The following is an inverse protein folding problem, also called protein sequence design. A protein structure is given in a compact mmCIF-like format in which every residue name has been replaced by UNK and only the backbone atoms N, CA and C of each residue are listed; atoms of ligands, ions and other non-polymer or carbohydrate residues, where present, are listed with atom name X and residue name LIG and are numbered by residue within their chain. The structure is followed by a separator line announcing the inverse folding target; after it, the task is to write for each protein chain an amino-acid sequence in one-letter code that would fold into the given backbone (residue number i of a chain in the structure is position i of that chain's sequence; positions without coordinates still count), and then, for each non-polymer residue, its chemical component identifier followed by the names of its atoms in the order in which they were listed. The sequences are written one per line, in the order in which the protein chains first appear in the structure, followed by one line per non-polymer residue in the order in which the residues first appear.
data_IF_537569069600
#
_entry.id   IF_537569069600
#
_cell.length_a   1.000
_cell.length_b   1.000
_cell.length_c   1.000
_cell.angle_alpha   90.00
_cell.angle_beta   90.00
_cell.angle_gamma   90.00
#
_symmetry.space_group_name_H-M   'P 1'
#
loop_
_entity.id
_entity.type
_entity.pdbx_description
1 polymer ?
#
# COMPACT_ATOMS: atom_id res chain seq x y z
N UNK A 1 -3.35 -42.09 24.15
CA UNK A 1 -2.81 -42.34 22.50
C UNK A 1 -2.43 -41.21 22.63
N UNK A 2 -1.30 -42.00 21.57
CA UNK A 2 -0.20 -40.91 21.41
C UNK A 2 -0.06 -40.62 19.85
N UNK A 3 0.52 -39.18 19.62
CA UNK A 3 1.40 -38.77 18.34
C UNK A 3 1.90 -39.27 17.02
N UNK A 4 1.22 -38.73 16.08
CA UNK A 4 2.29 -38.90 14.94
C UNK A 4 2.31 -37.61 13.83
N UNK A 5 3.13 -36.84 13.97
CA UNK A 5 3.13 -36.43 12.90
C UNK A 5 3.48 -36.76 11.50
N UNK A 6 2.55 -36.14 10.11
CA UNK A 6 3.02 -36.58 9.15
C UNK A 6 4.32 -35.94 8.64
N UNK A 7 5.91 -36.33 8.21
CA UNK A 7 6.69 -35.98 8.10
C UNK A 7 6.52 -35.60 6.46
N UNK A 8 6.26 -34.79 5.58
CA UNK A 8 6.89 -34.69 3.90
C UNK A 8 8.27 -35.07 4.29
N UNK A 9 8.37 -35.69 3.67
CA UNK A 9 10.52 -36.22 2.60
C UNK A 9 9.86 -35.66 1.74
N UNK A 10 10.94 -34.49 1.61
CA UNK A 10 11.54 -33.91 0.67
C UNK A 10 13.06 -35.01 0.06
N UNK A 11 12.98 -35.86 -0.99
CA UNK A 11 14.00 -36.23 -1.44
C UNK A 11 14.81 -35.37 -2.38
N UNK A 12 16.06 -34.93 -2.21
CA UNK A 12 16.95 -34.19 -3.17
C UNK A 12 17.66 -35.27 -3.95
N UNK A 13 17.22 -35.27 -5.45
CA UNK A 13 17.62 -36.08 -6.50
C UNK A 13 19.01 -35.08 -7.01
N UNK A 14 20.30 -35.74 -6.83
CA UNK A 14 21.27 -35.10 -7.60
C UNK A 14 21.31 -35.89 -8.82
N UNK A 15 20.99 -35.22 -10.14
CA UNK A 15 21.36 -35.57 -11.03
C UNK A 15 22.90 -35.76 -12.01
N UNK A 16 23.37 -36.63 -11.65
CA UNK A 16 24.64 -36.77 -12.20
C UNK A 16 25.06 -37.33 -13.69
N UNK A 17 25.54 -37.08 -14.49
CA UNK A 17 25.12 -37.45 -16.16
C UNK A 17 25.93 -38.88 -16.68
N UNK A 18 25.17 -39.79 -16.94
CA UNK A 18 26.17 -40.80 -17.28
C UNK A 18 25.35 -41.81 -17.14
N UNK A 19 24.66 -42.50 -18.34
CA UNK A 19 23.95 -43.60 -18.70
C UNK A 19 22.84 -45.14 -18.04
N UNK A 20 21.95 -44.34 -18.46
CA UNK A 20 21.27 -46.04 -18.76
C UNK A 20 20.62 -46.93 -17.54
N UNK A 21 19.21 -47.09 -17.68
CA UNK A 21 18.44 -47.81 -17.54
C UNK A 21 17.92 -48.46 -15.74
N UNK A 22 16.36 -47.76 -15.90
CA UNK A 22 15.59 -47.62 -14.99
C UNK A 22 15.16 -49.72 -14.54
N UNK A 23 14.94 -50.02 -13.30
CA UNK A 23 14.93 -51.04 -12.75
C UNK A 23 13.92 -51.23 -11.49
N UNK A 24 12.65 -51.11 -11.28
CA UNK A 24 11.96 -51.10 -10.09
C UNK A 24 11.73 -52.75 -9.36
N UNK A 25 12.71 -52.89 -8.33
CA UNK A 25 11.76 -54.54 -7.79
C UNK A 25 11.72 -54.26 -6.06
N UNK A 26 10.53 -54.14 -5.69
CA UNK A 26 10.39 -54.26 -4.76
C UNK A 26 10.53 -56.29 -4.34
N UNK A 27 11.31 -56.30 -2.63
CA UNK A 27 11.54 -57.34 -2.35
C UNK A 27 11.16 -56.96 -0.66
N UNK A 28 10.72 -57.26 0.05
CA UNK A 28 10.70 -57.89 1.09
C UNK A 28 11.37 -59.45 1.47
N UNK A 29 12.10 -59.27 2.70
CA UNK A 29 12.43 -60.60 3.45
C UNK A 29 13.55 -60.38 4.46
N UNK A 30 13.62 -60.45 5.98
CA UNK A 30 14.33 -61.36 6.78
C UNK A 30 15.84 -61.03 6.61
N UNK A 31 16.27 -60.86 7.91
CA UNK A 31 17.47 -61.01 8.37
C UNK A 31 17.82 -62.02 9.03
N UNK A 32 19.45 -62.24 8.77
CA UNK A 32 20.07 -62.44 10.04
C UNK A 32 21.48 -62.08 10.29
N UNK A 33 22.07 -61.49 10.91
CA UNK A 33 22.95 -61.37 11.80
C UNK A 33 24.57 -61.41 11.15
N UNK A 34 25.30 -60.59 11.40
CA UNK A 34 26.72 -60.67 11.73
C UNK A 34 27.46 -59.32 12.41
N UNK A 35 28.49 -59.78 13.55
CA UNK A 35 29.20 -58.05 13.76
C UNK A 35 29.54 -57.55 13.21
N UNK A 36 29.94 -56.50 13.14
CA UNK A 36 31.45 -56.10 12.42
C UNK A 36 31.07 -54.44 12.85
N UNK A 37 32.35 -54.56 14.35
CA UNK A 37 32.38 -53.29 15.05
C UNK A 37 33.11 -52.08 13.81
N UNK A 38 32.63 -50.79 14.23
CA UNK A 38 33.16 -49.40 13.71
C UNK A 38 33.32 -48.69 14.98
N UNK A 39 34.24 -48.21 15.22
CA UNK A 39 35.08 -47.30 15.77
C UNK A 39 34.63 -46.31 15.96
N UNK A 40 34.32 -45.65 16.51
CA UNK A 40 34.12 -43.67 16.22
C UNK A 40 35.27 -43.16 16.91
N UNK A 41 35.66 -42.21 16.53
CA UNK A 41 37.13 -41.37 16.34
C UNK A 41 36.44 -40.10 16.42
N UNK A 42 36.48 -39.56 17.47
CA UNK A 42 36.13 -38.30 17.94
C UNK A 42 37.48 -37.53 18.14
N UNK A 43 37.59 -36.47 17.40
CA UNK A 43 38.66 -35.32 17.43
C UNK A 43 37.96 -34.65 18.66
N UNK A 44 38.63 -34.00 19.62
CA UNK A 44 37.99 -32.89 20.41
C UNK A 44 39.32 -31.80 20.38
N UNK A 45 39.29 -31.05 20.05
CA UNK A 45 40.24 -30.01 19.99
C UNK A 45 40.08 -29.09 21.17
N UNK A 46 40.91 -29.27 22.03
CA UNK A 46 41.59 -28.31 23.17
C UNK A 46 41.67 -26.51 23.17
N UNK A 47 41.31 -25.81 23.72
CA UNK A 47 42.17 -24.61 23.88
C UNK A 47 42.96 -24.88 25.06
N UNK A 48 44.12 -24.14 25.42
CA UNK A 48 44.06 -24.27 26.38
C UNK A 48 45.17 -22.56 26.46
N UNK A 49 44.34 -22.10 27.77
CA UNK A 49 44.79 -20.56 28.48
C UNK A 49 45.94 -20.65 29.29
N UNK A 50 46.96 -19.69 28.75
CA UNK A 50 47.53 -19.11 29.76
C UNK A 50 47.11 -17.32 30.21
N UNK A 51 47.28 -17.10 31.39
CA UNK A 51 47.18 -15.99 31.89
C UNK A 51 48.40 -15.10 32.28
N UNK A 52 48.28 -13.99 32.65
CA UNK A 52 49.28 -12.58 33.48
C UNK A 52 49.71 -11.43 32.23
N UNK A 53 49.65 -10.20 32.13
CA UNK A 53 48.77 -9.09 33.16
C UNK A 53 49.81 -8.05 32.01
N UNK A 54 49.27 -6.41 32.63
CA UNK A 54 48.48 -5.73 33.02
C UNK A 54 47.93 -4.48 32.52
N UNK A 55 46.69 -4.10 33.21
CA UNK A 55 46.50 -2.51 32.75
C UNK A 55 47.52 -1.41 32.44
N UNK A 56 47.33 -0.73 31.44
CA UNK A 56 47.57 1.00 31.54
C UNK A 56 46.80 1.82 30.47
N UNK A 57 46.10 2.80 31.20
CA UNK A 57 44.61 3.56 31.04
C UNK A 57 44.76 4.35 29.57
N UNK A 58 43.90 5.04 29.54
CA UNK A 58 43.46 5.84 28.07
C UNK A 58 43.24 6.03 27.30
N UNK A 59 42.02 6.16 26.57
CA UNK A 59 41.02 7.19 25.72
C UNK A 59 40.15 6.59 25.76
N UNK A 60 39.04 7.80 25.99
CA UNK A 60 37.64 7.81 24.95
C UNK A 60 37.19 7.38 24.18
N UNK A 61 36.74 6.35 23.40
CA UNK A 61 36.23 6.55 22.05
C UNK A 61 34.94 6.51 22.06
N UNK A 62 34.08 7.35 21.64
CA UNK A 62 32.34 8.01 21.52
C UNK A 62 32.49 6.57 20.31
N UNK A 63 31.37 5.61 21.05
CA UNK A 63 30.96 4.84 19.67
C UNK A 63 29.80 5.79 18.92
N UNK A 64 30.77 6.01 17.73
CA UNK A 64 29.54 6.28 16.48
C UNK A 64 28.75 5.31 15.85
N UNK A 65 27.52 5.37 16.48
CA UNK A 65 26.86 4.20 15.96
C UNK A 65 26.67 4.43 14.89
N UNK A 66 26.90 3.11 14.50
CA UNK A 66 26.92 2.33 12.94
C UNK A 66 26.06 1.95 12.34
N UNK A 67 25.96 3.37 11.10
CA UNK A 67 25.21 3.25 9.90
C UNK A 67 24.32 1.92 9.39
N UNK A 68 23.12 2.02 9.92
CA UNK A 68 22.63 0.16 9.25
C UNK A 68 23.12 -0.02 7.82
N UNK A 69 23.87 -1.46 7.81
CA UNK A 69 24.79 -1.51 6.80
C UNK A 69 24.08 -2.35 5.87
N UNK A 70 23.62 -1.74 4.91
CA UNK A 70 23.17 -3.06 3.37
C UNK A 70 24.78 -3.61 3.65
N UNK A 71 23.95 -5.55 3.95
CA UNK A 71 25.39 -6.21 3.79
C UNK A 71 25.33 -6.47 2.50
N UNK A 72 26.47 -5.37 1.85
CA UNK A 72 26.99 -5.21 0.32
C UNK A 72 28.98 -5.59 0.89
N UNK A 73 29.40 -5.82 1.48
CA UNK A 73 30.19 -6.50 1.76
C UNK A 73 30.53 -8.38 1.75
N UNK A 74 30.17 -8.40 0.39
CA UNK A 74 30.55 -9.58 0.01
C UNK A 74 32.09 -9.70 -0.32
N UNK A 75 32.73 -10.13 0.69
CA UNK A 75 34.19 -10.71 0.16
C UNK A 75 34.89 -10.32 2.01
N UNK A 76 36.02 -10.96 2.19
CA UNK A 76 36.69 -11.48 3.36
C UNK A 76 37.55 -9.73 3.07
N UNK A 77 37.48 -9.52 4.89
CA UNK A 77 38.15 -8.31 5.17
C UNK A 77 37.14 -6.91 4.86
N UNK A 78 36.16 -6.79 4.12
CA UNK A 78 35.91 -6.07 3.82
C UNK A 78 35.59 -5.66 1.96
N UNK A 79 36.39 -6.28 1.13
CA UNK A 79 36.28 -6.32 0.12
C UNK A 79 35.14 -5.81 -0.52
N UNK A 80 35.12 -4.90 -1.13
CA UNK A 80 34.32 -4.55 -2.35
C UNK A 80 33.84 -5.22 -3.74
N UNK A 81 33.18 -6.31 -3.70
CA UNK A 81 33.27 -6.93 -4.56
C UNK A 81 33.02 -6.42 -6.07
N UNK A 82 31.93 -5.46 -5.98
CA UNK A 82 31.09 -4.57 -6.83
C UNK A 82 32.46 -4.37 -7.85
N UNK A 83 33.56 -3.55 -6.74
CA UNK A 83 34.34 -3.10 -7.71
C UNK A 83 35.49 -4.12 -8.59
N UNK A 84 35.82 -5.45 -7.65
CA UNK A 84 36.20 -6.77 -8.34
C UNK A 84 35.79 -7.13 -9.31
N UNK A 85 34.32 -7.13 -9.52
CA UNK A 85 33.45 -7.48 -10.71
C UNK A 85 33.04 -6.62 -12.10
N UNK A 86 32.80 -5.32 -11.56
CA UNK A 86 33.73 -4.25 -12.68
C UNK A 86 34.34 -3.03 -12.83
N UNK A 87 35.18 -3.35 -13.72
CA UNK A 87 36.22 -2.42 -14.00
C UNK A 87 36.10 -0.84 -14.24
N UNK A 88 36.34 0.19 -13.41
CA UNK A 88 35.45 1.60 -13.95
C UNK A 88 36.18 2.11 -15.00
N UNK A 89 35.32 2.55 -15.77
CA UNK A 89 35.95 3.10 -16.80
C UNK A 89 36.32 4.75 -16.68
N UNK A 90 37.99 4.73 -17.09
CA UNK A 90 38.28 6.13 -17.03
C UNK A 90 38.16 7.54 -17.44
N UNK A 91 37.80 8.37 -16.84
CA UNK A 91 37.90 9.70 -17.40
C UNK A 91 36.13 9.57 -18.25
N UNK A 92 35.51 8.75 -17.23
CA UNK A 92 34.07 9.11 -17.54
C UNK A 92 33.58 10.26 -17.14
N UNK A 93 32.37 10.67 -17.46
CA UNK A 93 31.53 11.83 -17.01
C UNK A 93 30.47 11.16 -15.61
N UNK A 94 30.64 11.93 -14.52
CA UNK A 94 29.81 11.30 -13.43
C UNK A 94 28.22 11.21 -14.27
N UNK A 95 27.43 10.10 -13.75
CA UNK A 95 26.29 9.46 -14.23
C UNK A 95 25.30 11.04 -14.06
N UNK A 96 24.27 11.03 -15.06
CA UNK A 96 23.73 12.18 -14.93
C UNK A 96 22.76 12.13 -14.20
N UNK A 97 22.19 13.04 -13.39
CA UNK A 97 21.55 13.08 -11.91
C UNK A 97 19.96 13.33 -12.84
N UNK A 98 19.67 12.81 -14.28
CA UNK A 98 18.28 13.25 -14.56
C UNK A 98 17.42 12.05 -14.06
N UNK A 99 17.58 10.90 -13.66
CA UNK A 99 16.31 10.84 -12.61
C UNK A 99 15.90 10.70 -11.13
N UNK A 100 15.14 11.75 -11.07
CA UNK A 100 14.26 12.45 -10.37
C UNK A 100 13.97 11.15 -8.90
N UNK A 101 15.18 10.27 -8.25
CA UNK A 101 14.70 9.30 -7.04
C UNK A 101 13.51 9.32 -6.58
N UNK A 102 12.55 8.71 -6.63
CA UNK A 102 11.12 8.30 -6.28
C UNK A 102 11.36 7.34 -4.88
N UNK A 103 10.85 7.74 -3.95
CA UNK A 103 10.77 7.37 -2.74
C UNK A 103 9.08 7.03 -1.91
N UNK A 104 8.22 6.30 -1.92
CA UNK A 104 6.87 6.17 -1.62
C UNK A 104 7.07 5.21 -0.41
N UNK A 105 6.37 5.55 0.76
CA UNK A 105 6.52 4.74 2.04
C UNK A 105 5.35 4.50 2.03
N UNK A 106 4.40 3.24 2.28
CA UNK A 106 3.32 2.21 3.07
C UNK A 106 3.40 2.42 5.05
N UNK A 107 2.61 3.02 5.20
CA UNK A 107 2.50 3.02 6.93
C UNK A 107 1.31 1.79 6.75
N UNK A 108 1.71 1.00 7.59
CA UNK A 108 0.71 -0.09 7.94
C UNK A 108 0.76 -1.17 6.94
N UNK A 109 1.26 -2.19 7.30
CA UNK A 109 1.76 -3.89 6.35
C UNK A 109 0.68 -4.79 6.63
N UNK A 110 -0.77 -4.26 6.71
CA UNK A 110 -1.82 -5.13 7.01
C UNK A 110 -1.83 -5.55 5.04
N UNK A 111 -3.21 -6.26 5.03
CA UNK A 111 -3.66 -6.81 3.82
C UNK A 111 -3.76 -5.60 2.58
N UNK A 112 -4.11 -4.14 3.04
CA UNK A 112 -4.38 -3.10 2.29
C UNK A 112 -2.92 -2.21 1.80
N UNK A 113 -1.95 -2.39 2.90
CA UNK A 113 -0.79 -2.00 2.47
C UNK A 113 0.10 -2.84 1.34
N UNK A 114 0.21 -3.93 1.88
CA UNK A 114 0.91 -5.27 0.81
C UNK A 114 0.16 -5.37 -0.45
N UNK A 115 -1.00 -5.31 -0.61
CA UNK A 115 -1.50 -4.83 -1.83
C UNK A 115 -1.26 -4.09 -2.63
N UNK A 116 -1.10 -2.35 -1.75
CA UNK A 116 -0.41 -1.60 -2.42
C UNK A 116 1.22 -1.62 -2.82
N UNK A 117 2.05 -2.05 -1.90
CA UNK A 117 2.94 -2.54 -2.01
C UNK A 117 3.42 -3.13 -3.16
N UNK A 118 2.56 -4.29 -3.58
CA UNK A 118 2.96 -5.14 -4.53
C UNK A 118 2.55 -5.09 -5.81
N UNK A 119 1.91 -3.80 -5.49
CA UNK A 119 0.89 -3.11 -7.19
C UNK A 119 2.00 -1.95 -7.49
N UNK A 120 2.13 -1.46 -6.32
CA UNK A 120 3.27 -0.58 -6.78
C UNK A 120 5.07 -1.43 -7.58
N UNK A 121 5.19 -1.90 -6.66
CA UNK A 121 6.54 -2.79 -7.20
C UNK A 121 5.98 -3.25 -9.15
N UNK A 122 4.92 -4.28 -8.94
CA UNK A 122 4.68 -4.56 -10.01
C UNK A 122 4.45 -3.43 -11.28
N UNK A 123 4.59 -2.06 -11.15
CA UNK A 123 3.85 -0.81 -11.87
C UNK A 123 5.26 -0.32 -12.35
N UNK A 124 6.15 -0.31 -11.20
CA UNK A 124 7.33 0.69 -11.51
C UNK A 124 6.89 1.93 -11.11
N UNK A 125 6.45 1.98 -9.84
CA UNK A 125 5.96 3.32 -9.87
C UNK A 125 7.58 4.03 -9.14
N UNK A 126 8.22 3.64 -8.29
CA UNK A 126 9.45 3.80 -7.27
C UNK A 126 10.57 3.37 -7.27
N UNK A 127 11.63 4.16 -7.28
CA UNK A 127 13.02 3.66 -6.71
C UNK A 127 13.27 2.92 -5.61
N UNK A 128 12.27 3.80 -4.59
CA UNK A 128 12.62 2.71 -3.48
C UNK A 128 10.84 2.89 -2.82
N UNK A 129 11.18 1.88 -2.13
CA UNK A 129 9.72 1.33 -1.19
C UNK A 129 10.27 1.23 0.01
N UNK A 130 9.68 1.85 0.96
CA UNK A 130 9.35 1.30 2.41
C UNK A 130 8.47 1.37 3.25
N UNK A 131 8.28 0.06 3.87
CA UNK A 131 7.22 0.15 5.02
C UNK A 131 7.50 -0.12 6.30
N UNK A 132 6.43 0.44 6.98
CA UNK A 132 6.36 0.95 8.24
C UNK A 132 5.49 0.09 9.05
N UNK A 133 5.46 -0.62 9.76
CA UNK A 133 4.45 -0.90 10.72
C UNK A 133 5.01 -1.46 12.42
N UNK A 134 4.36 -1.76 13.08
CA UNK A 134 5.23 -1.98 14.28
C UNK A 134 4.91 -3.30 14.61
N UNK A 135 4.29 -4.15 13.63
CA UNK A 135 4.85 -6.03 14.45
C UNK A 135 6.11 -5.93 13.38
N UNK A 136 7.39 -5.95 13.72
CA UNK A 136 8.56 -5.95 13.30
C UNK A 136 8.85 -7.28 12.62
N UNK A 137 8.47 -8.61 13.38
CA UNK A 137 8.68 -9.74 12.65
C UNK A 137 7.85 -10.02 11.60
N UNK A 138 6.25 -9.74 11.14
CA UNK A 138 5.35 -9.68 9.98
C UNK A 138 5.88 -8.66 9.20
N UNK A 139 6.95 -7.30 9.28
CA UNK A 139 7.32 -6.62 8.51
C UNK A 139 8.69 -7.11 7.87
N UNK A 140 9.13 -7.32 8.13
CA UNK A 140 10.85 -8.12 7.94
C UNK A 140 10.11 -9.54 7.19
N UNK A 141 9.02 -10.14 7.28
CA UNK A 141 8.72 -11.31 6.14
C UNK A 141 8.13 -10.80 5.10
N UNK A 142 7.39 -9.57 5.31
CA UNK A 142 6.57 -8.78 4.23
C UNK A 142 7.90 -8.37 2.98
N UNK A 143 8.69 -7.96 4.01
CA UNK A 143 10.21 -7.39 3.20
C UNK A 143 11.08 -8.04 2.62
N UNK A 144 11.35 -9.37 3.24
CA UNK A 144 12.11 -9.90 2.40
C UNK A 144 11.11 -11.09 1.42
N UNK A 145 10.02 -11.23 1.63
CA UNK A 145 9.03 -11.81 0.82
C UNK A 145 9.22 -11.27 -0.71
N UNK A 146 9.07 -9.93 -0.17
CA UNK A 146 9.15 -8.89 -1.81
C UNK A 146 10.79 -9.04 -2.46
N UNK A 147 11.55 -9.46 -1.52
CA UNK A 147 12.70 -8.66 -1.67
C UNK A 147 13.14 -10.26 -2.85
N UNK A 148 12.67 -11.21 -2.47
CA UNK A 148 12.71 -12.94 -3.33
C UNK A 148 12.37 -12.17 -4.63
N UNK A 149 11.16 -11.55 -4.74
CA UNK A 149 10.35 -11.45 -6.20
C UNK A 149 11.26 -10.64 -6.82
N UNK A 150 12.68 -9.93 -5.86
CA UNK A 150 13.29 -9.06 -7.15
C UNK A 150 13.71 -9.52 -8.33
N UNK A 151 14.04 -10.49 -8.77
CA UNK A 151 14.25 -10.66 -10.11
C UNK A 151 13.10 -10.75 -10.84
N UNK A 152 12.13 -10.68 -10.77
CA UNK A 152 10.84 -10.42 -11.69
C UNK A 152 10.78 -9.26 -11.74
N UNK A 153 11.18 -7.94 -10.89
CA UNK A 153 10.51 -6.83 -10.48
C UNK A 153 11.59 -5.71 -11.16
N UNK A 154 10.80 -4.98 -11.77
CA UNK A 154 11.79 -3.36 -11.42
C UNK A 154 12.42 -3.61 -10.72
N UNK A 155 13.64 -2.86 -10.54
CA UNK A 155 14.74 -2.65 -9.49
C UNK A 155 14.77 -1.62 -8.96
N UNK A 156 14.15 -1.81 -7.24
CA UNK A 156 13.66 -0.89 -6.58
C UNK A 156 14.13 -1.35 -5.08
N UNK A 157 14.73 -0.50 -4.35
CA UNK A 157 15.28 -0.68 -3.12
C UNK A 157 13.99 -1.00 -2.21
N UNK A 158 13.85 -2.15 -1.18
CA UNK A 158 12.78 -2.13 -0.13
C UNK A 158 13.61 -2.13 0.71
N UNK A 159 13.09 -1.40 1.57
CA UNK A 159 13.63 -1.09 3.13
C UNK A 159 11.60 -1.74 4.14
N UNK A 160 11.91 -1.90 5.42
CA UNK A 160 10.78 -2.12 6.04
C UNK A 160 11.60 -1.73 7.59
N UNK A 161 10.86 -1.13 8.43
CA UNK A 161 11.49 -1.12 10.02
C UNK A 161 9.71 -0.38 10.95
N UNK A 162 9.95 -0.97 11.89
CA UNK A 162 9.16 0.04 12.98
C UNK A 162 9.30 1.38 13.26
N UNK A 163 10.68 2.08 13.00
CA UNK A 163 10.88 3.43 12.85
C UNK A 163 10.69 4.18 12.05
N UNK A 164 9.69 5.10 12.07
CA UNK A 164 9.52 5.82 10.90
C UNK A 164 10.52 6.73 10.49
N UNK A 165 11.65 6.70 11.46
CA UNK A 165 12.68 7.27 10.55
C UNK A 165 13.17 6.90 9.42
N UNK A 166 13.03 5.92 8.89
CA UNK A 166 13.16 5.27 7.65
C UNK A 166 12.63 5.81 6.36
N UNK A 167 11.63 6.71 6.40
CA UNK A 167 10.64 7.04 5.99
C UNK A 167 11.16 8.58 5.23
N UNK A 168 12.39 8.95 5.84
CA UNK A 168 13.18 10.50 5.47
C UNK A 168 13.22 10.45 4.29
N UNK A 169 13.07 11.35 3.38
CA UNK A 169 12.67 12.15 2.10
C UNK A 169 12.12 11.00 1.15
N UNK A 170 10.69 10.56 2.00
CA UNK A 170 9.53 10.33 0.94
C UNK A 170 9.15 11.17 0.06
N UNK A 171 8.68 10.98 -1.39
CA UNK A 171 8.02 11.92 -1.86
C UNK A 171 6.30 11.70 -1.40
N UNK A 172 5.75 10.53 -0.94
CA UNK A 172 4.44 10.35 -1.16
C UNK A 172 4.08 9.27 0.16
N UNK A 173 4.20 9.73 1.16
CA UNK A 173 3.75 8.63 2.09
C UNK A 173 2.23 8.06 2.25
N UNK A 174 1.80 6.98 2.21
CA UNK A 174 0.32 5.99 2.18
C UNK A 174 0.06 5.50 3.32
N UNK A 175 -0.86 6.42 4.33
CA UNK A 175 -1.41 5.70 5.35
C UNK A 175 -2.34 4.56 5.63
N UNK A 176 -2.10 3.61 5.54
CA UNK A 176 -3.48 2.20 5.58
C UNK A 176 -3.40 1.72 7.17
N UNK A 177 -2.51 2.16 7.89
CA UNK A 177 -2.64 1.47 9.36
C UNK A 177 -4.08 2.59 9.61
N UNK A 178 -4.75 1.84 10.87
CA UNK A 178 -5.91 2.13 11.53
C UNK A 178 -6.43 0.82 12.09
N UNK A 179 -6.66 1.64 13.04
CA UNK A 179 -8.09 0.55 14.40
C UNK A 179 -8.82 -0.46 13.61
N UNK A 180 -8.83 -1.76 13.81
CA UNK A 180 -10.02 -2.57 13.65
C UNK A 180 -11.19 -2.11 14.07
N UNK A 181 -12.30 -2.48 13.67
CA UNK A 181 -13.55 -2.38 14.61
C UNK A 181 -13.30 -3.52 15.04
N UNK A 182 -13.64 -2.95 16.53
CA UNK A 182 -14.12 -4.28 17.51
C UNK A 182 -15.49 -4.56 17.49
N UNK A 183 -16.13 -5.70 17.78
CA UNK A 183 -17.54 -6.05 17.84
C UNK A 183 -17.85 -5.56 19.15
N UNK A 184 -19.71 -4.87 19.01
CA UNK A 184 -19.98 -4.18 19.79
C UNK A 184 -19.50 -2.46 20.08
N UNK A 185 -18.05 -1.95 19.36
CA UNK A 185 -17.74 -1.27 19.50
C UNK A 185 -18.29 0.64 19.54
N UNK A 186 -18.61 1.69 19.38
CA UNK A 186 -19.21 2.41 18.89
C UNK A 186 -18.53 3.22 17.72
N UNK A 187 -19.07 3.77 17.07
CA UNK A 187 -18.21 4.45 15.75
C UNK A 187 -17.48 5.47 16.21
N UNK A 188 -17.85 6.13 17.43
CA UNK A 188 -17.23 7.62 17.96
C UNK A 188 -16.25 7.08 19.11
N UNK A 189 -15.66 5.54 19.63
CA UNK A 189 -14.63 5.12 20.24
C UNK A 189 -13.67 4.39 19.03
N UNK A 190 -14.25 3.96 17.96
CA UNK A 190 -13.01 3.70 16.82
C UNK A 190 -12.46 4.73 16.31
N UNK A 191 -13.28 5.86 15.91
CA UNK A 191 -12.51 7.30 15.31
C UNK A 191 -11.59 7.91 16.62
N UNK A 192 -11.88 7.78 17.76
CA UNK A 192 -10.87 8.09 18.79
C UNK A 192 -9.80 7.38 19.03
N UNK A 193 -9.73 6.24 18.57
CA UNK A 193 -8.78 5.04 18.65
C UNK A 193 -7.82 5.82 17.43
N UNK A 194 -8.75 5.54 16.41
CA UNK A 194 -7.96 6.42 15.10
C UNK A 194 -7.41 7.26 15.18
N UNK A 195 -7.95 8.37 15.79
CA UNK A 195 -7.11 10.14 16.40
C UNK A 195 -5.60 9.80 16.91
N UNK A 196 -6.04 9.08 17.82
CA UNK A 196 -4.68 8.54 19.13
C UNK A 196 -3.64 7.98 18.38
N UNK A 197 -4.26 6.81 16.96
CA UNK A 197 -2.86 6.52 16.05
C UNK A 197 -2.28 7.30 15.10
N UNK A 198 -2.79 8.15 14.44
CA UNK A 198 -2.40 9.09 13.80
C UNK A 198 -2.06 10.14 14.42
N UNK A 199 -2.04 10.73 15.83
CA UNK A 199 -0.72 11.50 16.56
C UNK A 199 0.12 11.10 16.51
N UNK A 200 0.62 9.36 16.67
CA UNK A 200 1.67 8.46 16.87
C UNK A 200 2.33 8.91 15.47
N UNK A 201 1.67 8.63 14.26
CA UNK A 201 2.07 8.52 12.60
C UNK A 201 2.34 9.90 12.42
N UNK A 202 1.62 10.62 11.94
CA UNK A 202 1.43 12.26 11.36
C UNK A 202 2.55 12.85 11.54
N UNK A 203 2.79 13.03 12.85
CA UNK A 203 3.58 14.30 13.00
C UNK A 203 5.53 13.57 12.29
N UNK A 204 5.70 12.41 13.13
CA UNK A 204 6.93 11.63 12.47
C UNK A 204 6.85 11.90 11.02
N UNK A 205 5.90 11.29 10.44
CA UNK A 205 6.40 11.29 8.67
C UNK A 205 6.41 12.95 8.00
N UNK A 206 6.07 13.93 8.52
CA UNK A 206 6.13 15.22 9.11
C UNK A 206 7.45 15.56 8.82
N UNK A 207 7.85 14.93 9.77
CA UNK A 207 9.32 15.57 10.61
C UNK A 207 10.16 15.05 9.49
N UNK A 208 10.49 13.82 9.33
CA UNK A 208 11.59 13.10 8.19
C UNK A 208 11.27 13.29 7.00
N UNK A 209 10.18 13.95 6.12
CA UNK A 209 9.62 14.37 4.90
C UNK A 209 8.38 15.21 5.00
N UNK A 210 9.25 16.11 5.15
CA UNK A 210 8.43 17.88 5.03
C UNK A 210 7.72 17.93 3.38
N UNK A 211 8.69 17.72 2.61
CA UNK A 211 7.92 17.77 1.35
C UNK A 211 7.04 16.68 1.14
N UNK A 212 6.63 15.88 1.73
CA UNK A 212 5.62 14.70 1.01
C UNK A 212 4.40 15.00 0.87
N UNK A 213 3.76 14.40 0.04
CA UNK A 213 2.14 14.14 0.03
C UNK A 213 1.79 12.92 0.76
N UNK A 214 0.46 13.62 2.04
CA UNK A 214 -0.02 12.46 2.31
C UNK A 214 -0.72 11.38 1.83
N UNK A 215 -1.39 10.41 1.87
CA UNK A 215 -2.46 9.77 0.86
C UNK A 215 -3.23 8.62 1.92
N UNK A 216 -3.95 9.26 2.66
CA UNK A 216 -4.77 8.70 3.69
C UNK A 216 -5.72 7.44 2.95
N UNK A 217 -5.74 6.00 3.29
CA UNK A 217 -6.32 5.08 3.28
C UNK A 217 -7.44 4.91 3.97
N UNK A 218 -6.62 4.92 5.09
CA UNK A 218 -7.35 4.39 6.39
C UNK A 218 -8.64 4.93 6.61
N UNK A 219 -9.34 4.62 6.83
CA UNK A 219 -11.16 4.64 7.43
C UNK A 219 -11.69 4.59 8.60
N UNK A 220 -12.65 5.63 8.75
CA UNK A 220 -13.60 6.12 7.69
C UNK A 220 -12.67 7.63 6.79
N UNK A 221 -12.16 7.07 5.73
CA UNK A 221 -10.72 7.56 5.51
C UNK A 221 -11.09 9.77 5.08
N UNK A 222 -12.17 9.78 4.71
CA UNK A 222 -12.73 11.24 4.76
C UNK A 222 -12.52 12.18 5.82
N UNK A 223 -12.69 11.66 6.73
CA UNK A 223 -13.00 11.99 8.36
C UNK A 223 -11.23 12.00 8.70
N UNK A 224 -10.46 10.65 8.69
CA UNK A 224 -9.19 10.70 8.39
C UNK A 224 -7.91 11.27 7.73
N UNK A 225 -8.71 12.00 6.83
CA UNK A 225 -8.18 13.15 6.06
C UNK A 225 -8.07 14.63 6.18
N UNK A 226 -9.12 14.59 7.28
CA UNK A 226 -8.87 16.18 7.91
C UNK A 226 -8.36 15.70 8.90
N UNK A 227 -7.94 14.89 9.58
CA UNK A 227 -7.64 14.84 11.05
C UNK A 227 -5.92 14.59 10.63
N UNK A 228 -5.61 13.93 9.47
CA UNK A 228 -3.94 14.25 9.20
C UNK A 228 -3.60 15.48 8.60
N UNK A 229 -4.30 15.87 7.96
CA UNK A 229 -4.27 17.65 7.16
C UNK A 229 -4.31 18.23 8.77
N UNK A 230 -4.92 18.61 10.10
CA UNK A 230 -4.91 19.17 11.13
C UNK A 230 -3.59 18.55 11.79
N UNK A 231 -3.38 17.30 12.02
CA UNK A 231 -2.27 16.90 12.38
C UNK A 231 -0.61 17.52 11.82
N UNK A 232 -0.65 17.61 10.27
CA UNK A 232 0.10 17.56 10.00
C UNK A 232 0.91 18.83 9.50
N UNK A 233 -0.34 19.75 9.71
CA UNK A 233 0.14 21.60 9.38
C UNK A 233 0.24 21.25 7.89
N UNK A 234 0.36 20.54 6.74
CA UNK A 234 0.51 20.38 5.68
C UNK A 234 -0.63 21.45 5.03
N UNK A 235 -0.70 22.38 3.92
CA UNK A 235 -1.23 22.84 2.99
C UNK A 235 -1.87 21.62 2.60
N UNK A 236 -3.61 22.16 2.39
CA UNK A 236 -4.28 21.13 1.91
C UNK A 236 -4.51 20.37 0.53
N UNK A 237 -3.86 20.59 -0.42
CA UNK A 237 -3.70 20.41 -1.54
C UNK A 237 -2.21 18.97 -1.31
N UNK A 238 -1.59 18.92 -0.17
CA UNK A 238 -0.78 17.96 -0.37
C UNK A 238 -1.29 16.55 0.60
N UNK A 239 -2.75 16.92 1.28
CA UNK A 239 -3.07 15.66 2.19
C UNK A 239 -4.47 15.12 1.14
N UNK A 240 -4.61 14.06 0.54
CA UNK A 240 -5.58 13.78 0.14
C UNK A 240 -5.69 12.26 0.61
N UNK A 241 -7.51 12.08 0.57
CA UNK A 241 -8.09 10.92 0.86
C UNK A 241 -8.23 9.90 -0.68
N UNK A 242 -7.61 8.66 -0.13
CA UNK A 242 -8.33 7.93 -1.37
C UNK A 242 -10.14 7.66 -1.78
N UNK A 243 -10.82 8.15 -1.39
CA UNK A 243 -12.08 8.54 -1.27
C UNK A 243 -12.86 7.43 -1.83
N UNK A 244 -13.40 8.19 -2.97
CA UNK A 244 -14.53 7.42 -3.77
C UNK A 244 -13.98 6.71 -5.43
N UNK A 245 -12.18 6.89 -5.76
CA UNK A 245 -11.70 6.97 -6.34
C UNK A 245 -12.26 5.21 -6.81
N UNK A 246 -12.50 4.13 -5.63
CA UNK A 246 -12.98 2.86 -5.58
C UNK A 246 -14.23 2.66 -6.32
N UNK A 247 -15.04 3.07 -5.51
CA UNK A 247 -16.41 3.34 -5.92
C UNK A 247 -16.69 3.69 -6.99
N UNK A 248 -15.92 4.58 -7.72
CA UNK A 248 -16.10 4.89 -9.08
C UNK A 248 -15.61 4.35 -9.65
N UNK A 249 -14.89 3.25 -9.59
CA UNK A 249 -14.22 2.65 -10.42
C UNK A 249 -14.94 0.89 -10.57
N UNK A 250 -15.67 0.62 -9.10
CA UNK A 250 -16.99 -0.06 -9.04
C UNK A 250 -17.91 0.11 -9.91
N UNK A 251 -18.52 1.93 -9.75
CA UNK A 251 -19.36 2.50 -10.82
C UNK A 251 -19.48 2.13 -12.18
N UNK A 252 -18.47 2.41 -12.97
CA UNK A 252 -18.06 1.87 -14.12
C UNK A 252 -17.99 0.87 -14.82
N UNK A 253 -17.64 0.08 -13.61
CA UNK A 253 -17.53 -1.60 -13.71
C UNK A 253 -18.78 -2.09 -14.30
N UNK A 254 -19.88 -1.78 -13.25
CA UNK A 254 -21.00 -2.00 -13.32
C UNK A 254 -21.84 -1.23 -14.37
N UNK A 255 -21.38 -0.62 -14.35
CA UNK A 255 -22.47 0.32 -16.14
C UNK A 255 -21.90 -0.62 -17.24
N UNK A 256 -20.58 -1.12 -17.29
CA UNK A 256 -19.84 -1.50 -18.61
C UNK A 256 -20.18 -2.65 -18.48
N UNK A 257 -20.57 -3.37 -17.50
CA UNK A 257 -21.43 -4.99 -17.79
C UNK A 257 -22.34 -4.73 -18.19
N UNK A 258 -23.49 -3.93 -17.51
CA UNK A 258 -24.61 -3.62 -17.88
C UNK A 258 -25.13 -3.42 -19.54
N UNK A 259 -23.68 -2.71 -20.22
CA UNK A 259 -24.06 -2.32 -21.74
C UNK A 259 -22.41 -2.99 -22.67
N UNK A 260 -22.02 -4.08 -22.11
CA UNK A 260 -21.25 -4.90 -22.65
C UNK A 260 -19.80 -4.49 -23.18
N UNK A 261 -19.19 -3.14 -22.74
CA UNK A 261 -18.15 -2.89 -22.71
C UNK A 261 -17.14 -2.69 -21.75
N UNK A 262 -16.15 -1.83 -22.13
CA UNK A 262 -15.02 -1.86 -21.49
C UNK A 262 -14.89 -0.74 -20.58
N UNK A 263 -14.89 -0.63 -18.83
CA UNK A 263 -14.86 0.14 -17.87
C UNK A 263 -14.04 1.53 -18.18
N UNK A 264 -12.87 1.20 -19.38
CA UNK A 264 -12.09 2.34 -19.32
C UNK A 264 -12.80 3.04 -20.08
N UNK A 265 -13.57 2.82 -20.86
CA UNK A 265 -14.39 4.06 -21.81
C UNK A 265 -15.88 4.57 -21.48
N UNK A 266 -15.99 4.08 -20.05
CA UNK A 266 -16.99 4.62 -18.91
C UNK A 266 -16.32 5.65 -18.44
N UNK A 267 -16.93 7.23 -18.41
CA UNK A 267 -16.56 7.98 -17.60
C UNK A 267 -17.78 8.04 -16.83
N UNK A 268 -17.70 8.06 -15.32
CA UNK A 268 -18.77 7.74 -14.37
C UNK A 268 -17.93 8.47 -12.93
N UNK A 269 -18.57 8.71 -12.14
CA UNK A 269 -18.13 9.12 -10.71
C UNK A 269 -19.12 9.30 -9.64
N UNK A 270 -18.58 8.49 -8.73
CA UNK A 270 -19.24 8.73 -6.90
C UNK A 270 -18.43 9.92 -6.51
N UNK A 271 -18.94 10.99 -5.79
CA UNK A 271 -18.55 11.91 -4.88
C UNK A 271 -19.06 11.80 -3.97
N UNK A 272 -18.85 12.97 -2.88
CA UNK A 272 -19.35 12.64 -1.37
C UNK A 272 -18.63 11.91 -0.71
N UNK A 273 -18.89 11.43 0.47
CA UNK A 273 -18.52 10.48 1.45
C UNK A 273 -17.66 9.39 0.31
N UNK A 274 -17.01 8.66 1.38
CA UNK A 274 -16.83 6.90 0.65
C UNK A 274 -17.41 6.31 1.43
N UNK A 275 -18.99 5.92 1.14
CA UNK A 275 -19.88 5.32 2.09
C UNK A 275 -20.64 5.66 1.39
N UNK A 276 -21.72 5.17 2.66
CA UNK A 276 -23.15 5.27 2.44
C UNK A 276 -23.71 6.41 2.41
N UNK A 277 -23.61 7.44 2.41
CA UNK A 277 -23.94 9.02 1.97
C UNK A 277 -23.14 9.45 0.54
N UNK A 278 -22.53 8.38 -0.35
CA UNK A 278 -22.10 8.91 -1.49
C UNK A 278 -23.18 9.24 -2.88
N UNK A 279 -22.71 9.96 -3.47
CA UNK A 279 -23.65 10.13 -4.40
C UNK A 279 -22.87 9.82 -6.01
N UNK A 280 -24.03 9.40 -6.71
CA UNK A 280 -23.68 9.07 -8.09
C UNK A 280 -23.89 10.18 -8.94
N UNK A 281 -23.08 10.43 -9.56
CA UNK A 281 -23.13 12.14 -10.99
C UNK A 281 -23.74 11.27 -12.15
N UNK A 282 -25.10 11.31 -11.91
CA UNK A 282 -25.88 10.35 -13.23
C UNK A 282 -25.85 11.45 -14.31
N UNK A 283 -26.01 12.73 -14.07
CA UNK A 283 -26.07 14.00 -15.17
C UNK A 283 -24.84 13.48 -15.80
N UNK A 284 -23.45 13.74 -15.26
CA UNK A 284 -22.05 13.43 -16.32
C UNK A 284 -21.87 11.96 -17.11
N UNK A 285 -22.79 11.25 -16.50
CA UNK A 285 -22.33 9.52 -16.88
C UNK A 285 -22.00 10.19 -18.62
N UNK A 286 -20.73 9.53 -19.36
CA UNK A 286 -20.60 9.99 -20.22
C UNK A 286 -19.76 8.04 -21.00
N UNK A 287 -20.13 7.71 -22.22
CA UNK A 287 -19.64 6.13 -22.93
C UNK A 287 -19.20 6.74 -24.23
N UNK A 288 -17.88 6.85 -24.37
CA UNK A 288 -17.22 6.76 -26.00
C UNK A 288 -17.51 8.65 -26.25
N UNK A 289 -17.86 9.20 -25.04
CA UNK A 289 -18.33 11.31 -25.35
C UNK A 289 -20.02 11.08 -25.35
N UNK A 290 -20.61 9.96 -25.64
CA UNK A 290 -21.64 10.18 -25.43
C UNK A 290 -22.44 10.13 -24.13
N UNK A 291 -22.92 11.08 -23.69
CA UNK A 291 -23.60 11.57 -22.23
C UNK A 291 -25.16 10.43 -22.46
N UNK A 292 -24.98 9.39 -21.53
CA UNK A 292 -26.23 8.58 -21.84
C UNK A 292 -27.43 8.91 -20.88
N UNK A 293 -27.45 10.13 -19.86
CA UNK A 293 -29.19 10.73 -19.79
C UNK A 293 -29.40 11.14 -20.87
N UNK A 294 -28.89 12.30 -21.76
CA UNK A 294 -29.26 12.94 -22.48
C UNK A 294 -29.11 11.95 -23.54
N UNK A 295 -28.87 11.09 -24.30
CA UNK A 295 -29.11 10.39 -25.22
C UNK A 295 -30.58 9.61 -25.26
N UNK A 296 -30.60 8.81 -24.23
CA UNK A 296 -32.00 8.43 -23.40
C UNK A 296 -33.13 9.22 -23.47
N UNK A 297 -32.81 10.71 -23.08
CA UNK A 297 -33.60 11.21 -23.38
C UNK A 297 -34.16 11.71 -24.53
N UNK A 298 -33.20 11.98 -25.12
CA UNK A 298 -33.42 12.27 -26.63
C UNK A 298 -33.98 11.17 -27.99
N UNK A 299 -33.67 10.20 -27.59
CA UNK A 299 -34.18 9.05 -28.46
C UNK A 299 -35.78 8.74 -27.95
N UNK A 300 -36.19 9.41 -26.76
CA UNK A 300 -37.57 8.87 -26.03
C UNK A 300 -37.47 7.80 -25.18
N UNK A 301 -35.94 6.89 -25.10
CA UNK A 301 -35.55 5.93 -24.20
C UNK A 301 -36.34 6.11 -23.19
N UNK A 302 -37.01 4.87 -22.44
CA UNK A 302 -37.73 5.08 -21.04
C UNK A 302 -36.47 4.25 -20.59
N UNK A 303 -36.38 4.85 -19.09
CA UNK A 303 -35.39 4.16 -18.22
C UNK A 303 -36.14 4.57 -16.62
N UNK A 304 -35.77 3.26 -15.49
CA UNK A 304 -36.43 3.24 -14.63
C UNK A 304 -35.28 4.13 -13.71
N UNK A 305 -35.69 5.28 -12.50
CA UNK A 305 -35.23 5.44 -12.07
C UNK A 305 -34.58 4.66 -10.61
N UNK A 306 -35.35 3.70 -10.70
CA UNK A 306 -35.59 2.33 -9.33
C UNK A 306 -34.13 1.68 -10.17
N UNK A 307 -33.96 1.46 -11.36
CA UNK A 307 -32.25 0.81 -11.80
C UNK A 307 -31.63 1.47 -11.75
N UNK A 308 -31.25 2.65 -11.70
CA UNK A 308 -30.04 3.93 -11.31
C UNK A 308 -29.69 3.46 -10.04
N UNK A 309 -30.97 3.40 -8.86
CA UNK A 309 -30.91 4.10 -7.54
C UNK A 309 -30.42 2.55 -7.38
N UNK A 310 -30.62 1.09 -7.79
CA UNK A 310 -30.18 -0.14 -7.91
C UNK A 310 -28.76 -0.76 -7.88
N UNK A 311 -27.92 0.00 -9.22
CA UNK A 311 -26.91 0.25 -9.60
C UNK A 311 -25.66 1.14 -8.55
N UNK A 312 -26.38 1.88 -8.14
CA UNK A 312 -25.81 2.78 -7.24
C UNK A 312 -25.49 2.35 -5.61
N UNK A 313 -26.32 1.07 -5.31
CA UNK A 313 -26.63 0.38 -4.12
C UNK A 313 -26.09 -0.43 -4.12
N UNK A 314 -25.45 -1.35 -5.78
CA UNK A 314 -24.85 -2.39 -5.90
C UNK A 314 -23.45 -1.71 -5.11
N UNK A 315 -23.26 -0.39 -5.54
CA UNK A 315 -21.58 0.03 -5.75
C UNK A 315 -21.26 -0.13 -4.11
N UNK A 316 -21.93 0.56 -3.07
CA UNK A 316 -22.48 0.97 -1.90
C UNK A 316 -22.44 -0.77 -1.50
N UNK A 317 -22.91 -1.87 -1.43
CA UNK A 317 -22.85 -3.10 -0.83
C UNK A 317 -21.82 -4.11 -1.50
N UNK A 318 -21.04 -3.82 -2.40
CA UNK A 318 -20.27 -4.39 -2.82
C UNK A 318 -19.24 -4.28 -2.09
N UNK A 319 -18.81 -3.23 -1.15
CA UNK A 319 -17.62 -3.78 -0.05
C UNK A 319 -18.03 -4.23 1.00
N UNK A 320 -19.35 -4.27 1.40
CA UNK A 320 -19.84 -4.91 2.62
C UNK A 320 -19.84 -6.27 1.62
N UNK A 321 -20.51 -6.67 0.64
CA UNK A 321 -20.35 -8.33 0.43
C UNK A 321 -18.78 -8.94 0.28
N UNK A 322 -18.10 -8.05 -0.25
CA UNK A 322 -16.69 -8.92 -0.28
C UNK A 322 -15.92 -9.19 0.87
N UNK A 323 -16.34 -8.07 2.10
CA UNK A 323 -15.82 -7.98 3.40
C UNK A 323 -16.45 -9.51 4.03
N UNK A 324 -17.90 -9.38 3.72
CA UNK A 324 -18.49 -10.67 4.33
C UNK A 324 -18.22 -12.17 4.13
N UNK A 325 -18.01 -11.95 2.56
CA UNK A 325 -16.89 -13.12 1.72
C UNK A 325 -15.43 -13.65 2.27
N UNK A 326 -14.65 -12.28 2.50
CA UNK A 326 -13.25 -12.55 2.38
C UNK A 326 -12.82 -12.55 3.68
N UNK A 327 -13.27 -11.51 4.62
CA UNK A 327 -13.07 -11.11 5.91
C UNK A 327 -12.16 -9.46 5.53
N UNK A 328 -12.08 -9.10 4.03
CA UNK A 328 -11.37 -7.88 4.04
C UNK A 328 -11.46 -7.38 2.49
N UNK A 329 -10.75 -6.39 2.90
CA UNK A 329 -10.82 -5.72 1.02
C UNK A 329 -9.25 -5.96 0.84
N UNK A 330 -8.69 -5.85 -0.06
CA UNK A 330 -7.13 -5.64 -0.28
C UNK A 330 -6.83 -5.30 -1.88
N UNK A 331 -7.02 -5.85 -3.08
CA UNK A 331 -6.72 -6.32 -4.55
C UNK A 331 -6.92 -4.93 -5.00
N UNK A 332 -8.76 -4.23 -4.86
CA UNK A 332 -8.95 -3.28 -5.76
C UNK A 332 -8.94 -2.05 -5.07
N UNK A 333 -8.73 -1.78 -3.59
CA UNK A 333 -7.89 -0.74 -3.37
C UNK A 333 -6.50 -0.95 -3.56
N UNK A 334 -6.11 -1.34 -3.59
CA UNK A 334 -3.97 -1.34 -4.36
C UNK A 334 -4.26 -1.48 -5.42
N UNK A 335 -5.04 -1.33 -6.61
CA UNK A 335 -4.74 -0.98 -8.01
C UNK A 335 -5.27 0.59 -8.16
N UNK A 336 -6.61 1.30 -6.78
CA UNK A 336 -7.02 2.34 -6.89
C UNK A 336 -5.77 3.31 -6.25
N UNK A 337 -5.22 2.55 -5.11
CA UNK A 337 -4.30 4.08 -4.44
C UNK A 337 -3.01 3.75 -5.69
N UNK A 338 -2.67 2.94 -6.09
CA UNK A 338 -1.39 2.26 -7.17
C UNK A 338 -2.07 3.49 -8.45
N UNK A 339 -2.99 3.55 -9.15
CA UNK A 339 -3.38 4.50 -9.68
C UNK A 339 -3.29 5.83 -9.66
N UNK A 340 -4.10 6.58 -8.14
CA UNK A 340 -3.42 7.48 -7.60
C UNK A 340 -2.41 8.18 -7.34
N UNK A 341 -1.20 7.53 -7.37
CA UNK A 341 0.16 7.40 -6.93
C UNK A 341 1.11 7.64 -8.05
N UNK A 342 0.30 6.72 -9.29
CA UNK A 342 1.23 6.84 -10.97
C UNK A 342 0.64 7.98 -10.71
N UNK A 343 -0.19 8.78 -10.77
CA UNK A 343 -0.19 9.95 -11.33
C UNK A 343 0.19 11.39 -10.58
N UNK A 344 0.13 10.76 -9.26
CA UNK A 344 1.28 12.18 -8.75
C UNK A 344 2.62 11.78 -9.29
N UNK A 345 2.67 10.73 -8.77
CA UNK A 345 4.86 10.55 -9.14
C UNK A 345 4.95 10.92 -10.90
N UNK A 346 4.27 10.04 -12.09
CA UNK A 346 4.69 10.33 -13.46
C UNK A 346 3.73 11.87 -13.22
N UNK A 347 3.37 12.80 -12.56
CA UNK A 347 2.95 13.95 -12.47
C UNK A 347 1.86 14.04 -13.71
N UNK A 348 0.64 13.13 -13.97
CA UNK A 348 0.08 12.81 -14.97
C UNK A 348 -0.93 13.78 -14.65
N UNK A 349 -1.36 14.66 -13.90
CA UNK A 349 -2.50 15.97 -14.13
C UNK A 349 -3.53 14.96 -14.50
N UNK A 350 -4.32 13.69 -14.11
CA UNK A 350 -4.94 12.85 -14.26
C UNK A 350 -6.53 13.29 -13.07
N UNK A 351 -7.48 13.26 -13.26
CA UNK A 351 -9.03 13.75 -12.58
C UNK A 351 -9.16 12.41 -12.25
N UNK A 352 -9.35 12.79 -10.52
CA UNK A 352 -9.63 11.39 -9.76
C UNK A 352 -10.72 11.75 -8.68
N UNK A 353 -11.79 11.14 -8.59
CA UNK A 353 -12.78 11.47 -7.51
C UNK A 353 -12.01 10.87 -5.93
N UNK A 354 -11.53 11.65 -5.10
CA UNK A 354 -10.59 11.96 -4.12
C UNK A 354 -11.00 12.48 -2.97
N UNK A 355 -10.96 12.74 -1.67
CA UNK A 355 -10.98 13.38 -0.79
C UNK A 355 -10.03 14.22 -0.67
N UNK A 356 -10.97 15.50 -0.90
CA UNK A 356 -10.05 16.68 -0.84
C UNK A 356 -10.49 18.17 0.11
N UNK A 357 -10.24 18.88 0.87
CA UNK A 357 -10.96 20.21 1.46
C UNK A 357 -12.12 20.73 0.52
N UNK A 358 -13.17 20.38 0.73
CA UNK A 358 -14.27 20.89 -0.05
C UNK A 358 -15.09 22.46 0.17
N UNK A 359 -14.49 23.08 1.02
CA UNK A 359 -15.20 24.53 1.16
C UNK A 359 -14.77 24.90 0.18
N UNK A 360 -16.42 25.84 0.29
CA UNK A 360 -16.06 27.02 -1.07
C UNK A 360 -16.28 26.49 -2.55
N UNK A 361 -16.59 24.85 -2.18
CA UNK A 361 -16.88 23.79 -3.24
C UNK A 361 -18.58 23.87 -3.18
N UNK A 362 -19.27 23.84 -4.34
CA UNK A 362 -21.05 23.86 -4.14
C UNK A 362 -21.64 24.03 -3.18
N UNK A 363 -21.32 25.01 -2.63
CA UNK A 363 -22.19 25.93 -1.63
C UNK A 363 -21.49 24.73 -0.13
N UNK A 364 -20.61 24.47 0.31
CA UNK A 364 -20.35 24.10 1.36
C UNK A 364 -18.75 24.48 1.91
N UNK A 365 -19.43 25.14 2.94
CA UNK A 365 -18.52 25.97 3.84
C UNK A 365 -17.88 25.77 5.17
N UNK A 366 -18.17 24.73 5.17
CA UNK A 366 -17.47 23.97 6.98
C UNK A 366 -16.20 23.16 6.10
N UNK A 367 -15.25 23.14 7.18
CA UNK A 367 -14.12 22.91 6.65
C UNK A 367 -13.92 20.91 6.62
N UNK A 368 -15.03 20.74 6.12
CA UNK A 368 -14.98 19.44 5.45
C UNK A 368 -14.38 18.32 4.31
N UNK A 369 -14.05 17.45 4.46
CA UNK A 369 -13.17 16.89 3.21
C UNK A 369 -14.10 15.53 2.98
N UNK A 370 -14.27 15.51 1.80
CA UNK A 370 -15.03 14.72 0.76
C UNK A 370 -14.54 14.49 -0.37
N UNK A 371 -14.70 13.79 -1.06
CA UNK A 371 -14.65 13.13 -2.55
C UNK A 371 -15.01 14.14 -3.30
N UNK A 372 -14.70 14.52 -4.58
CA UNK A 372 -14.47 15.40 -5.59
C UNK A 372 -13.44 15.24 -6.78
N UNK A 373 -13.99 15.17 -7.95
CA UNK A 373 -13.07 14.75 -9.11
C UNK A 373 -11.48 15.78 -9.14
N UNK A 374 -10.87 15.65 -8.96
CA UNK A 374 -9.86 16.49 -8.82
C UNK A 374 -8.21 16.12 -9.55
N UNK A 375 -7.65 17.15 -9.98
CA UNK A 375 -6.31 16.66 -10.45
C UNK A 375 -5.16 16.86 -9.87
N UNK A 376 -4.72 15.57 -9.98
CA UNK A 376 -3.51 14.96 -8.90
C UNK A 376 -2.53 15.17 -10.00
N UNK A 377 -0.82 16.47 -9.64
CA UNK A 377 -0.11 15.89 -9.79
C UNK A 377 0.90 15.77 -8.94
N UNK A 378 2.09 16.43 -8.53
CA UNK A 378 2.95 16.58 -8.63
C UNK A 378 3.51 16.84 -6.84
N UNK A 379 2.56 18.67 -7.36
CA UNK A 379 2.35 19.40 -5.96
C UNK A 379 1.17 18.70 -5.41
N UNK A 380 0.49 17.42 -5.22
CA UNK A 380 -0.65 16.90 -4.51
C UNK A 380 -2.30 17.10 -5.53
N UNK A 381 -2.74 18.06 -5.00
CA UNK A 381 -4.06 18.39 -6.05
C UNK A 381 -3.83 19.53 -6.46
N UNK A 382 -4.19 19.37 -7.27
CA UNK A 382 -3.91 20.75 -8.65
C UNK A 382 -5.24 21.69 -8.67
N UNK A 383 -6.04 21.29 -8.46
CA UNK A 383 -7.42 21.96 -8.85
C UNK A 383 -8.38 20.70 -8.37
N UNK A 384 -10.03 21.04 -8.57
CA UNK A 384 -11.16 20.36 -8.24
C UNK A 384 -11.84 20.94 -9.65
N UNK A 385 -12.56 20.07 -10.58
CA UNK A 385 -13.15 20.30 -11.87
C UNK A 385 -14.25 20.70 -11.82
N UNK A 386 -15.16 21.74 -12.11
CA UNK A 386 -16.56 22.21 -12.38
C UNK A 386 -17.01 21.54 -12.57
N UNK A 387 -17.54 19.94 -12.06
CA UNK A 387 -18.73 19.39 -12.60
C UNK A 387 -20.29 20.01 -12.47
N UNK A 388 -20.93 20.18 -13.68
CA UNK A 388 -21.97 20.37 -13.75
C UNK A 388 -22.54 19.38 -12.86
N UNK A 389 -23.71 20.06 -11.66
CA UNK A 389 -24.83 18.92 -10.46
C UNK A 389 -25.83 19.73 -11.08
N UNK A 390 -26.54 18.11 -10.92
CA UNK A 390 -28.14 18.79 -11.21
C UNK A 390 -28.70 19.41 -9.47
N UNK A 391 -29.85 19.49 -9.65
CA UNK A 391 -30.44 20.25 -7.92
C UNK A 391 -30.54 18.87 -6.75
N UNK A 392 -31.06 17.92 -7.42
CA UNK A 392 -30.49 16.89 -6.47
C UNK A 392 -29.03 15.90 -6.45
N UNK A 393 -28.39 15.90 -6.86
CA UNK A 393 -27.20 15.77 -6.96
C UNK A 393 -26.51 16.89 -5.77
N UNK A 394 -26.22 17.89 -6.30
CA UNK A 394 -26.32 19.08 -5.41
C UNK A 394 -26.58 18.58 -4.19
N UNK A 395 -27.83 18.98 -3.75
CA UNK A 395 -28.42 18.82 -2.07
C UNK A 395 -27.82 17.38 -1.53
N UNK A 396 -27.52 16.26 -2.19
CA UNK A 396 -27.50 14.80 -1.80
C UNK A 396 -26.19 15.31 -1.51
N UNK A 397 -25.44 16.01 -2.32
CA UNK A 397 -23.53 16.32 -1.92
C UNK A 397 -23.70 17.06 -0.96
N UNK A 398 -24.40 18.28 -0.33
CA UNK A 398 -24.27 18.87 0.85
C UNK A 398 -25.08 18.40 2.19
N UNK A 399 -25.62 17.14 1.87
CA UNK A 399 -26.26 16.49 3.16
C UNK A 399 -24.92 15.34 3.33
N UNK A 400 -24.20 14.40 2.36
CA UNK A 400 -23.21 14.23 2.57
C UNK A 400 -22.40 14.93 3.41
N UNK A 401 -21.65 16.35 2.76
CA UNK A 401 -21.00 17.38 3.29
C UNK A 401 -21.38 17.30 4.99
N UNK A 402 -22.73 17.46 5.27
CA UNK A 402 -23.07 17.50 6.91
C UNK A 402 -23.21 16.48 7.46
N UNK A 403 -23.20 15.54 6.95
CA UNK A 403 -22.88 14.35 7.73
C UNK A 403 -21.28 13.72 8.23
N UNK A 404 -20.45 13.98 7.27
CA UNK A 404 -19.21 14.22 7.65
C UNK A 404 -18.79 15.05 8.74
N UNK A 405 -19.25 16.47 8.67
CA UNK A 405 -18.64 17.31 9.32
C UNK A 405 -19.67 16.96 11.05
N UNK A 406 -20.73 16.79 11.17
CA UNK A 406 -21.05 16.23 12.26
C UNK A 406 -20.24 15.37 13.11
N UNK A 407 -19.83 14.41 12.27
CA UNK A 407 -18.53 13.67 12.96
C UNK A 407 -17.41 13.82 13.30
N UNK A 408 -16.97 15.26 12.46
CA UNK A 408 -15.41 15.71 12.53
C UNK A 408 -15.79 16.21 13.63
N UNK A 409 -16.97 17.03 14.17
CA UNK A 409 -16.61 18.07 15.01
C UNK A 409 -17.21 17.63 16.36
N UNK A 410 -16.98 16.22 16.37
CA UNK A 410 -16.90 15.11 17.46
C UNK A 410 -15.72 14.89 17.93
N UNK A 411 -14.61 15.11 17.38
CA UNK A 411 -13.64 14.81 17.58
C UNK A 411 -12.68 15.70 18.12
N UNK A 412 -12.88 17.06 18.38
CA UNK A 412 -12.50 18.33 18.90
C UNK A 412 -10.75 18.63 18.90
N UNK A 413 -10.77 18.59 17.10
CA UNK A 413 -9.24 18.90 16.70
C UNK A 413 -9.49 19.80 15.47
#
# INVERSE_FOLDING_TARGET
MAWVLSSLKFEVVWCNSSFSSCLVQNRSSSLPSTDHSISLNTRSIYYKIHPLLPLSATTITIFIMHKSSSDSTLGPGGLDLSQAFFRPINNAAPPSPTKRHNKISVIGAGNVGMAIAQTILTQDLTDELVLVDTNSDKLRGEMLDLQHAAAFLPRTKIHASADSSVTAGSDLCIVTAGARQISGESRLNLLQRNLSLFRAIIPPLVRYSPDTTLLIVSNPVDVLTYVAWKLSGFPSNRVIGSGTNLDSSRFRFLIADHLDVNAQDVQAYIVGEHGDSSVALWSSISIGGVPVLSFLENQQIVYEKETLENIHKSVIDSAYEVIKLKGYTSWAIGYSVANLARSFIRNQRKIHPVSVLAKGFYGIDGEVFLSLPAMIGRGGILGVTNVHLNEEETQRLRDSAKTILEVQTQLGI
#
